data_IF_021775243324
#
_entry.id   IF_021775243324
#
_cell.length_a   1.000
_cell.length_b   1.000
_cell.length_c   1.000
_cell.angle_alpha   90.00
_cell.angle_beta   90.00
_cell.angle_gamma   90.00
#
_symmetry.space_group_name_H-M   'P 1'
#
loop_
_entity.id
_entity.type
_entity.pdbx_description
1 polymer ?
#
# COMPACT_ATOMS: atom_id res chain seq x y z
N UNK A 1 6.65 55.57 34.77
CA UNK A 1 7.48 54.68 34.73
C UNK A 1 6.73 53.14 34.58
N UNK A 2 5.63 53.19 34.98
CA UNK A 2 4.54 51.64 35.30
C UNK A 2 4.33 51.23 33.87
N UNK A 3 3.71 52.75 33.12
CA UNK A 3 2.98 52.46 31.92
C UNK A 3 4.14 51.43 30.80
N UNK A 4 5.32 52.35 30.58
CA UNK A 4 6.10 51.78 29.52
C UNK A 4 6.70 50.31 30.09
N UNK A 5 6.71 49.81 30.97
CA UNK A 5 7.16 48.57 31.26
C UNK A 5 6.24 47.43 31.27
N UNK A 6 4.65 47.62 31.30
CA UNK A 6 3.89 46.90 30.67
C UNK A 6 3.47 46.44 29.22
N UNK A 7 4.13 47.79 28.18
CA UNK A 7 3.69 47.92 27.01
C UNK A 7 5.48 46.59 26.88
N UNK A 8 6.36 46.81 27.59
CA UNK A 8 7.26 46.39 27.24
C UNK A 8 7.35 45.05 27.46
N UNK A 9 6.29 44.61 28.50
CA UNK A 9 5.82 42.96 28.71
C UNK A 9 5.18 42.72 27.86
N UNK A 10 4.33 42.87 26.95
CA UNK A 10 3.20 42.44 26.19
C UNK A 10 4.08 41.94 25.07
N UNK A 11 4.91 43.14 24.61
CA UNK A 11 5.55 43.08 23.25
C UNK A 11 6.40 41.88 23.21
N UNK A 12 7.43 41.55 24.73
CA UNK A 12 8.13 40.46 24.73
C UNK A 12 7.24 38.98 24.97
N UNK A 13 6.39 39.60 25.23
CA UNK A 13 5.03 38.11 25.27
C UNK A 13 4.74 37.39 23.88
N UNK A 14 3.98 38.70 23.32
CA UNK A 14 3.58 38.43 22.39
C UNK A 14 4.90 38.07 21.25
N UNK A 15 6.41 38.09 20.94
CA UNK A 15 7.30 38.27 20.28
C UNK A 15 7.65 36.26 20.69
N UNK A 16 7.40 35.91 21.69
CA UNK A 16 7.86 34.71 22.16
C UNK A 16 6.36 33.49 21.76
N UNK A 17 5.26 33.84 21.59
CA UNK A 17 4.18 32.97 20.97
C UNK A 17 4.63 32.76 19.32
N UNK A 18 5.24 33.77 18.91
CA UNK A 18 5.16 33.61 17.30
C UNK A 18 6.48 32.80 16.92
N UNK A 19 7.26 32.38 17.78
CA UNK A 19 7.85 31.10 17.57
C UNK A 19 7.47 29.93 17.77
N UNK A 20 6.71 29.43 18.33
CA UNK A 20 6.03 28.10 18.39
C UNK A 20 4.90 27.67 17.39
N UNK A 21 4.90 28.21 15.75
CA UNK A 21 3.87 27.57 15.06
C UNK A 21 4.95 27.25 13.77
N UNK A 22 5.92 27.53 13.77
CA UNK A 22 7.10 26.72 12.51
C UNK A 22 7.70 25.37 12.59
N UNK A 23 7.22 24.66 14.02
CA UNK A 23 7.07 23.23 14.31
C UNK A 23 6.22 22.05 13.37
N UNK A 24 5.13 22.78 12.76
CA UNK A 24 4.32 22.53 12.14
C UNK A 24 5.01 20.93 10.78
N UNK A 25 5.81 20.42 11.61
CA UNK A 25 5.99 19.65 10.20
C UNK A 25 5.32 18.68 9.23
N UNK A 26 4.68 19.16 8.30
CA UNK A 26 3.86 18.28 7.95
C UNK A 26 4.72 17.41 6.97
N UNK A 27 4.35 16.05 7.83
CA UNK A 27 5.23 14.97 7.15
C UNK A 27 4.15 14.45 5.91
N UNK A 28 4.50 14.87 5.12
CA UNK A 28 4.32 14.66 3.37
C UNK A 28 5.28 13.22 3.23
N UNK A 29 4.63 12.24 3.71
CA UNK A 29 5.78 10.99 3.14
C UNK A 29 5.77 10.93 1.92
N UNK A 30 6.68 11.57 1.83
CA UNK A 30 7.25 11.35 0.21
C UNK A 30 8.15 9.55 0.41
N UNK A 31 7.15 8.52 -0.08
CA UNK A 31 7.89 7.48 -0.32
C UNK A 31 9.03 7.68 -1.41
N UNK A 32 9.68 7.95 -1.04
CA UNK A 32 11.22 8.02 -1.19
C UNK A 32 11.37 6.21 -1.57
N UNK A 33 11.59 5.67 -2.75
CA UNK A 33 11.12 4.01 -2.86
C UNK A 33 12.86 3.92 -2.52
N UNK A 34 12.61 3.48 -0.76
CA UNK A 34 13.70 2.52 -0.02
C UNK A 34 13.69 1.45 -0.95
N UNK A 35 14.38 0.54 -2.02
CA UNK A 35 14.64 -0.62 -2.10
C UNK A 35 14.87 -1.56 -1.20
N UNK A 36 14.04 -1.21 -0.07
CA UNK A 36 14.00 -2.37 1.56
C UNK A 36 13.23 -3.52 0.80
N UNK A 37 13.53 -4.50 1.64
CA UNK A 37 12.56 -5.65 1.39
C UNK A 37 11.26 -5.66 2.15
N UNK A 38 10.42 -5.74 1.10
CA UNK A 38 9.09 -5.48 1.83
C UNK A 38 8.56 -6.61 2.92
N UNK A 39 8.30 -6.12 3.79
CA UNK A 39 8.37 -6.90 5.36
C UNK A 39 6.80 -7.55 5.24
N UNK A 40 6.20 -7.18 4.53
CA UNK A 40 4.78 -8.31 4.21
C UNK A 40 4.18 -8.30 2.90
N UNK A 41 3.48 -8.76 2.45
CA UNK A 41 3.05 -9.69 0.93
C UNK A 41 0.99 -9.49 1.25
N UNK A 42 0.22 -8.49 1.37
CA UNK A 42 -1.16 -8.52 0.93
C UNK A 42 -1.65 -9.11 0.08
N UNK A 43 -2.21 -9.96 -0.01
CA UNK A 43 -2.88 -10.77 -1.30
C UNK A 43 -4.26 -11.08 -0.84
N UNK A 44 -4.89 -11.25 -2.15
CA UNK A 44 -6.23 -11.17 -2.15
C UNK A 44 -6.86 -12.59 -3.16
N UNK A 45 -7.35 -13.54 -1.98
CA UNK A 45 -8.03 -14.75 -3.22
C UNK A 45 -9.53 -15.29 -2.80
N UNK A 46 -9.49 -16.31 -3.60
CA UNK A 46 -10.81 -16.76 -3.27
C UNK A 46 -10.67 -17.88 -2.21
N UNK A 47 -11.85 -17.53 -1.24
CA UNK A 47 -12.38 -18.70 0.23
C UNK A 47 -12.24 -19.90 -0.90
N UNK A 48 -11.16 -20.73 0.06
CA UNK A 48 -11.18 -22.49 0.14
C UNK A 48 -10.24 -22.93 -1.21
N UNK A 49 -9.67 -21.91 -1.78
CA UNK A 49 -8.39 -22.17 -2.89
C UNK A 49 -6.86 -22.03 -2.32
N UNK A 50 -6.87 -21.38 -1.52
CA UNK A 50 -5.57 -20.73 -0.87
C UNK A 50 -5.39 -20.89 0.73
N UNK A 51 -4.48 -21.41 1.19
CA UNK A 51 -4.65 -21.48 2.94
C UNK A 51 -2.80 -20.79 3.21
N UNK A 52 -3.11 -20.78 4.32
CA UNK A 52 -1.89 -19.76 5.20
C UNK A 52 -0.72 -20.85 5.18
N UNK A 53 -0.92 -22.25 5.32
CA UNK A 53 -0.10 -23.17 5.39
C UNK A 53 0.91 -23.33 3.60
N UNK A 54 0.22 -22.83 2.77
CA UNK A 54 0.67 -23.22 1.27
C UNK A 54 1.87 -21.72 1.06
N UNK A 55 1.90 -20.47 2.41
CA UNK A 55 2.70 -19.73 1.85
C UNK A 55 3.78 -19.82 2.89
N UNK A 56 4.09 -20.89 3.90
CA UNK A 56 4.56 -20.88 5.32
C UNK A 56 6.32 -21.05 4.50
N UNK A 57 6.57 -21.66 3.60
CA UNK A 57 7.73 -21.79 2.93
C UNK A 57 8.41 -20.57 2.04
N UNK A 58 7.22 -19.97 1.20
CA UNK A 58 7.66 -18.57 0.92
C UNK A 58 8.10 -17.39 2.36
N UNK A 59 7.54 -17.35 3.40
CA UNK A 59 7.48 -16.70 4.57
C UNK A 59 9.09 -16.98 5.00
N UNK A 60 9.25 -18.30 4.98
CA UNK A 60 10.83 -18.62 5.91
C UNK A 60 11.71 -18.77 4.85
N UNK A 61 11.51 -18.74 3.34
CA UNK A 61 12.52 -18.44 2.35
C UNK A 61 13.07 -17.23 2.13
N UNK A 62 11.92 -15.89 2.46
CA UNK A 62 11.79 -14.68 2.33
C UNK A 62 12.11 -13.80 3.27
N UNK A 63 11.67 -14.35 4.34
CA UNK A 63 11.46 -13.24 5.90
C UNK A 63 9.90 -12.47 5.43
N UNK A 64 9.09 -12.47 4.55
CA UNK A 64 8.31 -11.93 3.91
C UNK A 64 7.14 -12.48 4.60
N UNK A 65 6.22 -11.74 5.75
CA UNK A 65 4.87 -12.27 6.50
C UNK A 65 3.84 -12.09 5.15
N UNK A 66 3.01 -13.19 4.74
CA UNK A 66 1.84 -13.43 4.08
C UNK A 66 0.47 -12.98 4.51
N UNK A 67 -0.09 -11.73 4.53
CA UNK A 67 -1.25 -11.42 4.81
C UNK A 67 -2.43 -11.76 3.88
N UNK A 68 -3.25 -12.70 4.27
CA UNK A 68 -4.29 -13.05 3.21
C UNK A 68 -5.53 -12.61 3.56
N UNK A 69 -6.47 -11.93 2.77
CA UNK A 69 -7.51 -11.79 2.50
C UNK A 69 -8.31 -12.78 1.69
N UNK A 70 -9.62 -12.57 2.13
CA UNK A 70 -10.54 -13.77 1.24
C UNK A 70 -11.44 -12.95 0.21
N UNK A 71 -11.53 -13.60 -1.06
CA UNK A 71 -12.83 -12.79 -1.75
C UNK A 71 -14.01 -13.67 -1.88
N UNK A 72 -14.86 -12.81 -1.49
CA UNK A 72 -16.43 -13.58 -1.29
C UNK A 72 -17.26 -13.16 -2.71
N UNK A 73 -17.14 -11.94 -3.38
CA UNK A 73 -17.96 -11.38 -4.80
C UNK A 73 -16.50 -10.38 -5.34
N UNK A 74 -16.46 -10.47 -6.20
CA UNK A 74 -15.79 -9.75 -7.43
C UNK A 74 -16.10 -8.61 -7.94
N UNK A 75 -17.22 -7.97 -7.62
CA UNK A 75 -17.90 -7.04 -8.08
C UNK A 75 -17.38 -5.99 -6.59
N UNK A 76 -17.29 -6.79 -5.72
CA UNK A 76 -17.58 -5.65 -4.58
C UNK A 76 -15.60 -5.63 -4.05
N UNK A 77 -15.12 -6.50 -4.52
CA UNK A 77 -13.90 -6.51 -4.70
C UNK A 77 -13.08 -4.70 -5.89
N UNK A 78 -13.68 -5.33 -7.28
CA UNK A 78 -13.48 -4.11 -8.08
C UNK A 78 -14.09 -2.81 -7.25
N UNK A 79 -15.31 -2.50 -6.73
CA UNK A 79 -15.99 -1.67 -6.24
C UNK A 79 -14.57 -0.73 -5.29
N UNK A 80 -14.24 -1.64 -4.26
CA UNK A 80 -13.18 -1.30 -3.18
C UNK A 80 -12.27 -0.74 -3.63
N UNK A 81 -11.80 -1.35 -5.23
CA UNK A 81 -9.93 -0.97 -5.55
C UNK A 81 -10.33 0.59 -6.10
N UNK A 82 -11.61 0.33 -6.86
CA UNK A 82 -11.75 1.98 -7.95
C UNK A 82 -12.14 2.79 -6.50
N UNK A 83 -12.33 2.23 -5.40
CA UNK A 83 -12.50 3.44 -4.48
C UNK A 83 -11.34 4.11 -3.82
N UNK A 84 -9.93 2.97 -4.19
CA UNK A 84 -8.62 3.24 -3.34
C UNK A 84 -8.51 2.71 -1.89
N UNK A 85 -9.94 2.23 -1.70
CA UNK A 85 -9.93 1.64 -0.60
C UNK A 85 -9.24 0.20 0.21
N UNK A 86 -8.55 -0.55 -1.13
CA UNK A 86 -8.14 -1.65 -1.01
C UNK A 86 -6.35 -1.74 -1.08
N UNK A 87 -5.73 -2.29 -0.24
CA UNK A 87 -4.59 -2.23 -0.64
C UNK A 87 -3.71 -3.65 -0.76
N UNK A 88 -3.86 -4.15 -1.76
CA UNK A 88 -3.15 -5.44 -1.86
C UNK A 88 -2.17 -5.36 -3.18
N UNK A 89 -0.93 -6.24 -2.91
CA UNK A 89 0.02 -6.08 -3.89
C UNK A 89 -0.33 -7.49 -5.16
N UNK A 90 -1.28 -8.36 -4.57
CA UNK A 90 -1.53 -9.50 -5.33
C UNK A 90 -3.17 -9.58 -5.37
N UNK A 91 -3.63 -10.15 -6.60
CA UNK A 91 -5.02 -10.48 -6.43
C UNK A 91 -5.29 -11.72 -7.22
N UNK A 92 -5.92 -13.14 -6.56
CA UNK A 92 -6.32 -13.75 -7.57
C UNK A 92 -7.88 -13.56 -8.58
N UNK A 93 -7.82 -13.73 -9.62
CA UNK A 93 -8.63 -12.54 -10.41
C UNK A 93 -9.28 -13.54 -11.79
N UNK A 94 -10.66 -13.91 -11.33
CA UNK A 94 -10.97 -14.29 -12.80
C UNK A 94 -11.22 -14.10 -14.16
N UNK A 95 -10.84 -14.59 -15.05
CA UNK A 95 -10.34 -14.33 -16.92
C UNK A 95 -11.58 -13.10 -17.25
N UNK A 96 -12.76 -13.48 -16.51
CA UNK A 96 -13.80 -12.78 -16.89
C UNK A 96 -13.72 -11.15 -16.33
N UNK A 97 -13.23 -10.78 -15.68
CA UNK A 97 -13.07 -9.99 -14.58
C UNK A 97 -11.77 -9.09 -15.52
N UNK A 98 -10.57 -9.51 -15.65
CA UNK A 98 -9.69 -9.17 -15.92
C UNK A 98 -9.87 -8.06 -17.23
N UNK A 99 -10.51 -7.74 -17.89
CA UNK A 99 -10.62 -6.62 -18.58
C UNK A 99 -11.08 -5.11 -17.94
N UNK A 100 -12.29 -5.46 -17.26
CA UNK A 100 -12.68 -4.11 -16.22
C UNK A 100 -11.63 -4.01 -15.53
N UNK A 101 -10.53 -4.87 -14.98
CA UNK A 101 -9.90 -4.40 -13.81
C UNK A 101 -8.10 -3.59 -14.56
N UNK A 102 -8.19 -3.72 -16.19
CA UNK A 102 -7.22 -3.22 -16.89
C UNK A 102 -7.71 -2.05 -16.96
N UNK A 103 -9.12 -1.80 -17.72
CA UNK A 103 -9.89 -0.80 -17.56
C UNK A 103 -9.75 0.07 -16.92
N UNK A 104 -9.90 -0.04 -15.62
CA UNK A 104 -9.66 0.37 -14.51
C UNK A 104 -8.46 1.24 -14.23
N UNK A 105 -7.45 0.38 -14.74
CA UNK A 105 -5.92 1.08 -14.55
C UNK A 105 -5.33 0.31 -12.83
N UNK A 106 -5.93 -0.78 -12.53
CA UNK A 106 -6.22 -1.06 -11.29
C UNK A 106 -5.02 -2.55 -11.22
N UNK A 107 -4.15 -2.97 -12.33
CA UNK A 107 -3.09 -3.95 -12.47
C UNK A 107 -1.99 -3.26 -13.12
N UNK A 108 -0.83 -3.96 -12.31
CA UNK A 108 0.19 -3.34 -12.63
C UNK A 108 0.76 -4.87 -13.60
N UNK A 109 1.84 -3.98 -14.65
CA UNK A 109 2.15 -5.25 -15.50
C UNK A 109 3.45 -5.95 -14.99
N UNK A 110 3.21 -7.08 -15.13
CA UNK A 110 3.82 -8.35 -14.42
C UNK A 110 5.37 -8.41 -15.54
N UNK A 111 6.48 -8.09 -14.96
CA UNK A 111 7.73 -8.29 -15.56
C UNK A 111 7.97 -10.14 -15.65
N UNK A 112 7.52 -10.94 -17.02
CA UNK A 112 8.05 -12.29 -17.09
C UNK A 112 9.38 -12.15 -16.58
N UNK A 113 9.92 -11.24 -17.13
CA UNK A 113 11.87 -12.18 -16.99
C UNK A 113 12.24 -12.20 -15.97
N UNK A 114 11.33 -11.86 -14.64
CA UNK A 114 11.53 -12.04 -13.20
C UNK A 114 11.25 -12.66 -12.80
N UNK A 115 9.90 -13.50 -13.48
CA UNK A 115 9.35 -14.75 -12.79
C UNK A 115 10.41 -16.02 -13.37
N UNK A 116 10.17 -16.63 -12.04
CA UNK A 116 11.80 -17.37 -12.50
C UNK A 116 11.17 -18.88 -13.20
N UNK A 117 9.46 -19.48 -12.72
CA UNK A 117 9.08 -20.62 -12.89
C UNK A 117 8.44 -20.36 -14.31
N UNK A 118 8.34 -19.04 -14.72
CA UNK A 118 7.29 -18.86 -15.99
C UNK A 118 7.33 -20.30 -17.16
N UNK A 119 8.66 -20.52 -17.18
CA UNK A 119 8.74 -21.66 -18.13
C UNK A 119 8.09 -23.26 -17.86
N UNK A 120 7.05 -23.56 -16.85
CA UNK A 120 6.46 -24.38 -16.52
C UNK A 120 5.52 -24.09 -16.42
N UNK A 121 4.74 -22.77 -16.85
CA UNK A 121 3.50 -22.72 -17.51
C UNK A 121 3.06 -23.13 -18.84
N UNK A 122 2.37 -24.23 -19.35
CA UNK A 122 1.79 -24.20 -20.63
C UNK A 122 1.58 -22.59 -21.16
N UNK A 123 2.25 -22.43 -22.59
CA UNK A 123 1.91 -21.48 -23.37
C UNK A 123 0.51 -21.04 -23.71
N UNK A 124 -0.41 -21.74 -23.74
CA UNK A 124 -1.64 -21.94 -23.83
C UNK A 124 -2.31 -20.73 -22.81
N UNK A 125 -1.66 -20.99 -21.60
CA UNK A 125 -1.81 -19.82 -20.31
C UNK A 125 -1.26 -18.58 -20.48
N UNK A 126 -0.18 -18.15 -21.58
CA UNK A 126 0.88 -17.25 -21.17
C UNK A 126 0.20 -15.88 -22.61
N UNK A 127 -1.16 -16.14 -22.70
CA UNK A 127 -1.17 -15.22 -23.67
C UNK A 127 -2.00 -14.46 -23.32
#
# INVERSE_FOLDING_TARGET
>A
MKKKMKHLIAVTMCLVLSISVLSGCGGSSESTGSKGKADSLNIMVWEGTWSEEMFQDFTKETGIKVNISYIDNTDTLLAKMIEGSADYDLIDLEGAYVKSFLDGELLAPIDKSKVKYVKNIQENFLK
#
